data_IF_061212213094
#
_entry.id   IF_061212213094
#
_cell.length_a   1.000
_cell.length_b   1.000
_cell.length_c   1.000
_cell.angle_alpha   90.00
_cell.angle_beta   90.00
_cell.angle_gamma   90.00
#
_symmetry.space_group_name_H-M   'P 1'
#
loop_
_entity.id
_entity.type
_entity.pdbx_description
1 polymer ?
#
# COMPACT_ATOMS: atom_id res chain seq x y z
N UNK A 1 1.48 25.10 -12.77
CA UNK A 1 1.05 25.01 -11.19
C UNK A 1 0.50 23.75 -10.79
N UNK A 2 -0.46 23.29 -10.93
CA UNK A 2 -0.83 21.73 -10.52
C UNK A 2 0.15 20.64 -11.18
N UNK A 3 0.61 20.70 -12.40
CA UNK A 3 1.40 19.23 -12.78
C UNK A 3 2.92 19.85 -11.74
N UNK A 4 3.25 20.71 -11.44
CA UNK A 4 4.67 21.10 -10.55
C UNK A 4 4.27 20.42 -8.97
N UNK A 5 2.96 20.55 -8.37
CA UNK A 5 2.53 20.23 -7.17
C UNK A 5 2.50 18.42 -6.92
N UNK A 6 1.90 17.87 -8.33
CA UNK A 6 2.02 16.59 -8.82
C UNK A 6 2.94 16.21 -8.59
N UNK A 7 3.46 16.27 -9.38
CA UNK A 7 5.25 16.24 -9.73
C UNK A 7 5.85 16.08 -7.97
N UNK A 8 5.95 17.35 -7.65
CA UNK A 8 6.63 17.01 -6.13
C UNK A 8 5.91 16.06 -4.82
N UNK A 9 4.59 15.65 -5.00
CA UNK A 9 3.98 15.03 -4.04
C UNK A 9 4.62 13.09 -4.70
N UNK A 10 4.48 13.17 -5.71
CA UNK A 10 4.28 11.61 -6.19
C UNK A 10 6.22 11.62 -6.95
N UNK A 11 6.85 12.45 -7.39
CA UNK A 11 8.07 12.29 -7.89
C UNK A 11 7.51 11.71 -9.66
N UNK A 12 6.21 11.79 -10.08
CA UNK A 12 5.81 11.62 -11.24
C UNK A 12 5.87 12.59 -12.50
N UNK A 13 6.14 12.74 -13.66
CA UNK A 13 6.20 13.36 -14.05
C UNK A 13 4.72 12.93 -15.34
N UNK A 14 3.07 13.47 -14.78
CA UNK A 14 2.28 13.56 -15.57
C UNK A 14 1.65 14.27 -17.12
N UNK A 15 1.25 13.37 -17.97
CA UNK A 15 0.34 13.92 -19.43
C UNK A 15 0.11 15.20 -18.47
N UNK A 16 -0.52 16.20 -19.41
CA UNK A 16 -2.10 16.72 -19.15
C UNK A 16 -3.11 16.35 -19.54
N UNK A 17 -3.51 15.27 -20.24
CA UNK A 17 -4.09 14.62 -19.62
C UNK A 17 -4.46 13.98 -18.60
N UNK A 18 -3.37 13.31 -18.02
CA UNK A 18 -3.66 12.61 -16.40
C UNK A 18 -3.96 13.54 -15.68
N UNK A 19 -3.86 14.80 -16.33
CA UNK A 19 -4.04 15.93 -15.05
C UNK A 19 -5.98 16.17 -15.16
N UNK A 20 -6.37 15.44 -15.58
CA UNK A 20 -7.90 15.64 -15.87
C UNK A 20 -8.60 15.88 -14.98
N UNK A 21 -8.19 14.71 -13.43
CA UNK A 21 -9.09 14.89 -12.65
C UNK A 21 -9.04 16.12 -11.75
N UNK A 22 -7.40 16.76 -11.59
CA UNK A 22 -7.76 18.04 -11.27
C UNK A 22 -7.65 19.08 -11.89
N UNK A 23 -7.87 19.11 -12.99
CA UNK A 23 -8.34 20.53 -13.56
C UNK A 23 -9.80 20.76 -13.42
N UNK A 24 -9.78 22.20 -12.95
CA UNK A 24 -10.96 22.76 -12.86
C UNK A 24 -11.55 23.32 -14.10
N UNK A 25 -12.79 22.66 -14.50
CA UNK A 25 -13.52 23.16 -16.05
C UNK A 25 -13.42 24.14 -16.22
N UNK A 26 -14.33 24.41 -17.42
CA UNK A 26 -14.58 26.40 -17.56
C UNK A 26 -14.41 27.05 -16.94
N UNK A 27 -13.91 28.49 -17.14
CA UNK A 27 -13.70 29.41 -16.02
C UNK A 27 -15.27 30.13 -16.00
N UNK A 28 -16.34 29.74 -15.39
CA UNK A 28 -16.75 30.27 -14.81
C UNK A 28 -16.81 31.46 -13.24
N UNK A 29 -17.90 32.15 -12.82
CA UNK A 29 -17.45 32.86 -11.83
C UNK A 29 -17.02 32.53 -10.51
N UNK A 30 -16.93 31.42 -10.06
CA UNK A 30 -16.36 30.69 -9.19
C UNK A 30 -15.02 30.10 -9.37
N UNK A 31 -14.52 30.38 -10.38
CA UNK A 31 -13.32 29.66 -10.91
C UNK A 31 -12.07 30.26 -9.93
N UNK A 32 -11.88 31.43 -9.44
CA UNK A 32 -10.97 31.17 -8.43
C UNK A 32 -10.96 30.59 -7.30
N UNK A 33 -11.98 30.72 -6.53
CA UNK A 33 -12.31 29.75 -5.16
C UNK A 33 -11.77 28.34 -5.65
N UNK A 34 -12.12 27.83 -6.82
CA UNK A 34 -12.08 26.59 -7.17
C UNK A 34 -10.49 26.50 -7.45
N UNK A 35 -10.15 27.18 -7.53
CA UNK A 35 -8.59 27.03 -7.84
C UNK A 35 -8.11 27.15 -6.89
N UNK A 36 -7.96 28.15 -6.00
CA UNK A 36 -7.84 28.27 -4.68
C UNK A 36 -7.99 26.70 -3.76
N UNK A 37 -9.04 26.35 -3.63
CA UNK A 37 -9.39 25.03 -3.03
C UNK A 37 -8.54 24.07 -3.82
N UNK A 38 -8.49 24.04 -4.93
CA UNK A 38 -7.75 22.67 -5.24
C UNK A 38 -6.16 22.28 -4.86
N UNK A 39 -5.68 24.43 -4.84
CA UNK A 39 -4.43 24.44 -4.70
C UNK A 39 -4.13 23.76 -2.81
N UNK A 40 -5.60 23.95 -2.39
CA UNK A 40 -4.88 23.55 -0.86
C UNK A 40 -5.17 21.76 -0.71
N UNK A 41 -5.74 21.56 -2.02
CA UNK A 41 -6.30 19.82 -2.10
C UNK A 41 -4.99 19.18 -2.36
N UNK A 42 -3.95 19.85 -2.99
CA UNK A 42 -3.04 19.26 -3.62
C UNK A 42 -1.72 19.40 -2.73
N UNK A 43 -1.95 20.43 -1.79
CA UNK A 43 -0.78 20.11 -0.71
C UNK A 43 -0.84 18.96 0.00
N UNK A 44 -2.38 18.00 0.08
CA UNK A 44 -2.24 16.88 0.84
C UNK A 44 -1.84 15.72 0.02
N UNK A 45 -0.82 15.05 0.67
CA UNK A 45 0.11 14.11 -0.56
C UNK A 45 -1.16 13.18 -0.57
N UNK A 46 -1.71 12.64 0.70
CA UNK A 46 -2.72 11.47 0.44
C UNK A 46 -3.99 11.62 0.01
N UNK A 47 -4.16 13.17 -0.41
CA UNK A 47 -5.30 13.58 -1.68
C UNK A 47 -5.11 13.02 -3.08
N UNK A 48 -3.41 13.64 -3.06
CA UNK A 48 -3.21 13.24 -4.14
C UNK A 48 -3.34 11.99 -4.68
N UNK A 49 -2.67 11.25 -4.02
CA UNK A 49 -2.37 9.45 -4.29
C UNK A 49 -3.82 9.11 -4.60
N UNK A 50 -5.11 9.03 -3.59
CA UNK A 50 -6.13 8.78 -3.38
C UNK A 50 -6.76 9.29 -5.08
N UNK A 51 -7.24 10.63 -5.36
CA UNK A 51 -7.36 10.89 -6.46
C UNK A 51 -6.40 10.37 -7.75
N UNK A 52 -5.21 10.19 -7.88
CA UNK A 52 -4.65 9.31 -8.92
C UNK A 52 -5.37 7.79 -9.15
N UNK A 53 -4.75 7.01 -7.54
CA UNK A 53 -4.88 5.50 -7.72
C UNK A 53 -6.58 5.34 -7.76
N UNK A 54 -7.87 5.74 -7.58
CA UNK A 54 -8.52 5.32 -7.32
C UNK A 54 -9.45 4.92 -8.09
N UNK A 55 -9.20 5.12 -9.70
CA UNK A 55 -9.57 4.63 -11.08
C UNK A 55 -8.25 3.81 -11.64
N UNK A 56 -7.48 3.63 -10.65
CA UNK A 56 -6.51 2.16 -10.99
C UNK A 56 -6.21 1.02 -10.33
N UNK A 57 -7.04 1.19 -9.02
CA UNK A 57 -6.17 -0.08 -8.36
C UNK A 57 -7.76 0.20 -6.79
N UNK A 58 -8.60 -1.14 -6.87
CA UNK A 58 -9.36 -1.15 -5.96
C UNK A 58 -8.79 -1.13 -4.38
N UNK A 59 -7.77 -0.72 -4.44
CA UNK A 59 -7.23 -1.09 -2.52
C UNK A 59 -6.76 0.14 -2.40
N UNK A 60 -7.41 1.27 -2.95
CA UNK A 60 -7.43 2.77 -2.62
C UNK A 60 -8.42 3.22 -2.09
N UNK A 61 -8.98 4.39 -1.37
CA UNK A 61 -10.13 4.83 -1.27
C UNK A 61 -10.23 5.82 -2.05
N UNK A 62 -11.66 5.52 -2.55
CA UNK A 62 -11.89 6.88 -3.90
C UNK A 62 -12.78 8.00 -2.95
N UNK A 63 -11.92 9.43 -3.63
CA UNK A 63 -12.54 10.62 -3.63
C UNK A 63 -13.67 10.41 -3.71
N UNK A 64 -14.93 10.91 -2.75
CA UNK A 64 -16.33 11.04 -3.17
C UNK A 64 -16.40 12.48 -3.13
N UNK A 65 -15.90 13.26 -3.02
CA UNK A 65 -15.80 14.88 -3.19
C UNK A 65 -14.99 15.43 -2.16
N UNK A 66 -15.48 16.95 -2.22
CA UNK A 66 -13.90 17.77 -1.99
C UNK A 66 -14.72 18.97 -1.49
N UNK A 67 -14.63 19.63 -0.36
CA UNK A 67 -15.00 21.54 -0.13
C UNK A 67 -13.49 22.52 0.61
N UNK A 68 -13.56 22.94 -0.39
CA UNK A 68 -12.32 24.19 0.15
C UNK A 68 -11.10 23.16 0.20
N UNK A 69 -10.51 22.46 1.36
CA UNK A 69 -9.64 22.22 1.75
C UNK A 69 -9.58 20.38 2.22
N UNK A 70 -10.98 20.66 2.53
CA UNK A 70 -11.09 19.27 3.16
C UNK A 70 -11.93 18.14 1.63
N UNK A 71 -11.53 17.04 1.80
CA UNK A 71 -12.08 16.02 1.31
C UNK A 71 -12.84 14.88 1.50
N UNK A 72 -13.44 14.22 1.07
CA UNK A 72 -14.33 13.05 2.01
C UNK A 72 -13.59 11.81 0.97
N UNK A 73 -13.55 10.73 2.15
CA UNK A 73 -13.48 9.34 1.20
C UNK A 73 -14.28 8.24 1.78
N UNK A 74 -14.24 7.55 1.08
CA UNK A 74 -14.72 5.82 1.79
C UNK A 74 -14.63 5.73 3.58
N UNK A 75 -15.37 5.12 4.53
CA UNK A 75 -14.91 5.28 5.23
C UNK A 75 -14.78 3.64 5.96
N UNK A 76 -14.03 3.38 6.10
CA UNK A 76 -13.77 1.76 6.74
C UNK A 76 -12.78 1.95 8.08
N UNK A 77 -13.62 0.27 8.32
CA UNK A 77 -12.57 0.25 10.32
C UNK A 77 -11.19 -0.20 9.83
N UNK A 78 -10.61 0.66 10.39
CA UNK A 78 -9.16 0.25 10.54
C UNK A 78 -8.61 -1.15 11.04
N UNK A 79 -7.47 -1.61 10.63
CA UNK A 79 -6.77 -2.76 11.70
C UNK A 79 -6.33 -2.53 12.79
N UNK A 80 -6.16 -3.32 13.87
CA UNK A 80 -5.64 -3.02 14.90
C UNK A 80 -4.44 -4.15 15.58
N UNK A 81 -3.00 -3.35 15.61
CA UNK A 81 -2.07 -4.41 16.22
C UNK A 81 -2.77 -5.58 17.57
N UNK A 82 -3.82 -5.04 18.56
CA UNK A 82 -4.63 -5.82 19.99
C UNK A 82 -6.05 -6.58 19.43
N UNK A 83 -6.22 -6.20 18.22
CA UNK A 83 -6.91 -7.22 17.53
C UNK A 83 -6.01 -8.85 17.40
N UNK A 84 -6.64 -10.31 17.87
CA UNK A 84 -6.11 -11.15 17.43
C UNK A 84 -6.22 -11.65 15.83
N UNK A 85 -7.24 -11.13 15.33
CA UNK A 85 -6.67 -11.25 13.67
C UNK A 85 -6.28 -10.31 13.13
N UNK A 86 -6.25 -8.92 13.51
CA UNK A 86 -5.71 -7.72 12.98
C UNK A 86 -6.66 -6.75 12.13
N UNK A 87 -7.64 -7.62 12.16
CA UNK A 87 -9.05 -6.93 11.66
C UNK A 87 -10.19 -7.03 12.54
N UNK A 88 -11.22 -6.44 12.86
CA UNK A 88 -12.43 -7.11 13.31
C UNK A 88 -13.51 -7.86 12.27
N UNK A 89 -12.72 -8.84 12.27
CA UNK A 89 -13.79 -10.19 11.39
C UNK A 89 -14.85 -10.40 11.69
N UNK A 90 -15.51 -10.25 12.89
CA UNK A 90 -17.04 -10.01 13.50
C UNK A 90 -18.11 -9.25 12.64
N UNK A 91 -17.27 -8.10 12.16
CA UNK A 91 -18.25 -7.22 10.98
C UNK A 91 -17.88 -7.65 9.99
N UNK A 92 -17.34 -8.71 9.01
CA UNK A 92 -17.32 -9.15 7.96
C UNK A 92 -18.36 -10.08 7.57
N UNK A 93 -19.37 -9.56 6.35
CA UNK A 93 -20.33 -11.20 6.92
C UNK A 93 -19.48 -12.45 6.31
N UNK A 94 -20.09 -13.38 6.39
CA UNK A 94 -19.92 -14.78 6.49
C UNK A 94 -18.82 -14.95 6.96
N UNK A 95 -18.30 -14.60 8.58
CA UNK A 95 -16.98 -15.06 9.24
C UNK A 95 -17.10 -15.69 10.25
N UNK A 96 -18.74 -16.04 11.16
CA UNK A 96 -19.04 -16.74 11.99
C UNK A 96 -18.69 -18.22 11.93
N UNK A 97 -17.94 -19.27 12.72
CA UNK A 97 -17.77 -20.10 12.34
C UNK A 97 -17.02 -20.77 11.57
N UNK A 98 -17.36 -21.89 10.39
CA UNK A 98 -16.22 -22.95 9.17
C UNK A 98 -16.33 -21.52 8.08
N UNK A 99 -16.81 -20.13 8.03
CA UNK A 99 -16.60 -18.77 7.20
C UNK A 99 -15.55 -18.83 7.61
N UNK A 100 -14.63 -18.68 8.91
CA UNK A 100 -13.65 -17.97 9.56
C UNK A 100 -12.34 -18.07 8.32
N UNK A 101 -12.34 -19.30 8.09
CA UNK A 101 -10.84 -19.96 7.34
C UNK A 101 -10.46 -18.91 6.14
N UNK A 102 -11.95 -19.04 5.14
CA UNK A 102 -12.27 -18.33 3.92
C UNK A 102 -11.79 -17.86 3.99
N UNK A 103 -12.86 -16.49 5.25
CA UNK A 103 -12.16 -14.88 5.46
C UNK A 103 -11.24 -14.80 4.87
N UNK A 104 -10.20 -15.25 6.20
CA UNK A 104 -8.50 -14.95 6.04
C UNK A 104 -7.84 -15.56 5.44
N UNK A 105 -8.54 -16.53 4.01
CA UNK A 105 -7.55 -16.79 3.05
C UNK A 105 -7.98 -15.92 1.83
N UNK A 106 -9.43 -14.99 1.84
CA UNK A 106 -9.70 -14.44 0.79
C UNK A 106 -8.77 -12.89 1.15
N UNK A 107 -8.77 -12.45 2.61
CA UNK A 107 -7.91 -11.37 2.80
C UNK A 107 -7.02 -11.61 2.82
N UNK A 108 -5.56 -12.46 3.06
CA UNK A 108 -4.41 -13.11 2.53
C UNK A 108 -4.26 -13.13 0.75
N UNK A 109 -5.01 -12.99 0.21
CA UNK A 109 -5.21 -13.12 -1.19
C UNK A 109 -5.44 -12.24 -1.63
N UNK A 110 -6.47 -10.97 -1.30
CA UNK A 110 -6.69 -9.96 -1.47
C UNK A 110 -5.50 -8.87 -1.62
N UNK A 111 -4.72 -9.14 0.04
CA UNK A 111 -3.38 -8.12 0.14
C UNK A 111 -2.06 -8.73 -0.57
N UNK A 112 -2.19 -9.80 -1.13
CA UNK A 112 -0.96 -10.49 -2.47
C UNK A 112 -1.92 -9.41 -3.46
N UNK A 113 -2.59 -9.24 -3.80
CA UNK A 113 -2.98 -8.45 -5.10
C UNK A 113 -2.94 -7.63 -4.76
N UNK A 114 -2.94 -6.83 -3.90
CA UNK A 114 -2.84 -5.05 -3.27
C UNK A 114 -1.46 -4.97 -3.71
N UNK A 115 -0.62 -5.76 -3.23
CA UNK A 115 0.87 -6.14 -3.18
C UNK A 115 1.72 -5.97 -4.96
N UNK A 116 0.98 -6.96 -5.51
CA UNK A 116 1.00 -6.84 -7.17
C UNK A 116 0.70 -6.10 -7.65
N UNK A 117 -0.62 -5.12 -7.19
CA UNK A 117 -1.21 -4.20 -8.03
C UNK A 117 0.03 -2.86 -8.02
N UNK A 118 0.45 -2.81 -6.76
CA UNK A 118 1.44 -1.54 -6.06
C UNK A 118 3.05 -1.83 -6.43
N UNK A 119 3.18 -2.97 -6.70
CA UNK A 119 4.82 -3.33 -7.58
C UNK A 119 4.69 -3.42 -8.93
N UNK A 120 3.36 -3.76 -10.08
CA UNK A 120 3.57 -4.18 -11.03
C UNK A 120 2.78 -3.16 -12.45
N UNK A 121 1.10 -2.62 -11.93
CA UNK A 121 0.71 -2.28 -12.81
C UNK A 121 0.39 -0.66 -12.99
N UNK A 122 0.99 0.10 -12.07
CA UNK A 122 1.54 0.97 -12.51
C UNK A 122 2.89 1.54 -13.28
N UNK A 123 3.17 2.95 -13.68
CA UNK A 123 4.28 2.98 -14.35
C UNK A 123 5.34 2.87 -13.75
N UNK A 124 5.01 3.15 -12.26
CA UNK A 124 6.23 2.77 -11.36
C UNK A 124 6.15 2.36 -10.50
N UNK A 125 6.58 1.80 -10.19
CA UNK A 125 6.34 1.14 -8.47
C UNK A 125 6.33 2.07 -7.42
N UNK A 126 4.87 1.64 -6.77
CA UNK A 126 4.28 2.14 -5.43
C UNK A 126 5.20 1.22 -4.00
N UNK A 127 5.69 2.18 -3.70
CA UNK A 127 6.18 1.48 -2.70
C UNK A 127 5.77 2.24 -0.95
N UNK A 128 5.09 1.45 -0.28
CA UNK A 128 4.80 1.16 0.92
C UNK A 128 5.99 1.44 2.22
N UNK A 129 6.22 2.67 2.87
CA UNK A 129 7.19 2.53 3.73
C UNK A 129 6.54 2.83 5.56
N UNK A 130 5.04 2.62 5.74
CA UNK A 130 4.51 2.29 6.78
C UNK A 130 3.21 1.04 7.02
N UNK A 131 3.82 -0.25 7.25
CA UNK A 131 2.80 -0.97 7.01
C UNK A 131 2.83 -1.55 7.90
N UNK A 132 1.69 -1.33 8.65
CA UNK A 132 1.11 -1.66 10.61
C UNK A 132 -0.73 -1.59 10.12
N UNK A 133 -1.41 -2.40 10.90
CA UNK A 133 -2.45 -2.71 10.68
C UNK A 133 -3.58 -1.88 10.24
N UNK A 134 -3.35 -0.66 11.20
CA UNK A 134 -4.22 0.40 11.20
C UNK A 134 -4.21 1.44 10.33
N UNK A 135 -3.21 0.91 9.40
CA UNK A 135 -2.77 1.79 7.65
C UNK A 135 -3.61 1.41 6.79
N UNK A 136 -4.69 0.03 7.42
CA UNK A 136 -5.36 -1.05 5.97
C UNK A 136 -6.71 -1.25 6.93
N UNK A 137 -7.58 -1.18 5.59
CA UNK A 137 -9.07 -1.75 6.33
C UNK A 137 -9.56 -2.87 5.37
N UNK A 138 -10.26 -3.45 5.95
CA UNK A 138 -11.11 -4.66 4.44
C UNK A 138 -12.74 -4.05 4.30
N UNK A 139 -13.16 -4.11 3.05
CA UNK A 139 -14.16 -4.17 3.01
C UNK A 139 -15.33 -5.11 2.78
N UNK A 140 -16.22 -5.62 2.90
CA UNK A 140 -17.59 -6.60 2.74
C UNK A 140 -17.51 -7.76 1.93
N UNK A 141 -16.48 -7.35 0.95
CA UNK A 141 -15.98 -8.48 0.13
C UNK A 141 -14.75 -9.38 0.19
N UNK A 142 -14.13 -8.84 1.11
CA UNK A 142 -12.88 -9.17 1.67
C UNK A 142 -11.80 -7.99 0.97
N UNK A 143 -11.85 -7.37 0.00
CA UNK A 143 -11.07 -6.14 -0.84
C UNK A 143 -10.17 -5.46 0.58
N UNK A 144 -9.01 -6.01 0.65
CA UNK A 144 -7.74 -4.93 1.33
C UNK A 144 -7.67 -4.29 0.42
N UNK A 145 -7.78 -2.65 1.63
CA UNK A 145 -7.91 -1.17 0.99
C UNK A 145 -6.21 -0.49 2.27
N UNK A 146 -5.52 0.45 1.43
CA UNK A 146 -5.20 0.92 1.93
C UNK A 146 -5.75 2.54 2.21
N UNK A 147 -5.52 2.86 3.85
CA UNK A 147 -6.53 3.66 3.85
C UNK A 147 -5.62 5.10 4.56
N UNK A 148 -4.55 4.78 4.51
CA UNK A 148 -3.19 5.50 5.23
C UNK A 148 -2.31 5.73 4.11
N UNK A 149 -1.56 6.35 3.19
CA UNK A 149 -1.26 6.63 2.08
C UNK A 149 0.09 7.43 2.10
N UNK A 150 -0.02 8.19 3.42
CA UNK A 150 0.81 9.17 3.55
C UNK A 150 2.33 9.14 3.52
N UNK A 151 2.94 7.66 3.59
CA UNK A 151 4.19 6.89 3.68
C UNK A 151 4.30 6.05 2.22
N UNK A 152 3.70 6.39 1.37
CA UNK A 152 3.38 5.44 -0.11
C UNK A 152 4.40 6.51 -1.15
N UNK A 153 5.20 5.90 -1.88
CA UNK A 153 6.04 6.43 -2.59
C UNK A 153 6.24 5.73 -4.00
N UNK A 154 6.07 6.62 -5.16
CA UNK A 154 5.93 6.25 -6.75
C UNK A 154 8.23 5.96 -6.23
N UNK A 155 8.38 4.99 -7.39
CA UNK A 155 10.14 4.74 -7.07
C UNK A 155 10.92 5.78 -7.58
N UNK A 156 10.23 6.88 -8.47
CA UNK A 156 11.36 8.16 -8.42
C UNK A 156 11.36 9.00 -7.26
N UNK A 157 9.99 8.97 -6.67
CA UNK A 157 10.24 9.96 -5.45
C UNK A 157 10.58 8.94 -4.39
N UNK A 158 10.81 7.71 -4.15
CA UNK A 158 11.56 6.94 -2.99
C UNK A 158 13.13 7.08 -3.10
N UNK A 159 13.42 7.24 -5.13
CA UNK A 159 14.69 7.09 -4.83
C UNK A 159 15.38 8.49 -4.43
N UNK A 160 14.88 9.70 -4.73
CA UNK A 160 15.20 10.92 -4.09
C UNK A 160 15.04 10.97 -2.40
N UNK A 161 14.18 10.18 -1.69
CA UNK A 161 13.89 10.02 -0.41
C UNK A 161 15.49 9.28 0.00
N UNK A 162 15.93 7.94 -0.12
CA UNK A 162 16.90 7.12 0.11
C UNK A 162 18.23 7.55 -0.30
N UNK A 163 18.16 8.62 -1.25
CA UNK A 163 19.53 9.48 -1.67
C UNK A 163 19.94 10.39 -0.62
N UNK A 164 20.50 9.98 0.66
CA UNK A 164 21.30 10.47 1.45
C UNK A 164 22.63 10.07 2.10
N UNK A 165 23.55 11.20 2.78
CA UNK A 165 24.44 11.12 3.57
C UNK A 165 24.62 9.55 4.86
N UNK A 166 25.13 8.76 4.53
CA UNK A 166 25.60 7.89 4.94
C UNK A 166 26.80 7.32 5.91
N UNK A 167 26.97 6.72 7.29
CA UNK A 167 27.69 5.64 7.49
C UNK A 167 28.06 4.49 8.06
N UNK A 168 26.50 3.96 7.65
CA UNK A 168 26.09 2.45 7.97
C UNK A 168 24.86 1.96 7.54
N UNK A 169 24.17 1.00 7.11
CA UNK A 169 23.04 0.83 6.77
C UNK A 169 21.74 1.36 7.58
N UNK A 170 22.33 2.28 8.95
CA UNK A 170 20.48 1.90 9.53
C UNK A 170 20.52 4.15 9.49
N UNK A 171 21.44 3.88 8.73
CA UNK A 171 21.35 5.65 8.42
C UNK A 171 20.16 5.80 6.69
N UNK A 172 20.23 4.53 6.28
CA UNK A 172 19.44 4.28 5.02
C UNK A 172 18.12 3.59 5.43
N UNK A 173 17.78 3.82 6.36
CA UNK A 173 16.26 3.53 6.82
C UNK A 173 15.31 4.87 6.55
N UNK A 174 14.18 4.32 5.99
CA UNK A 174 13.06 5.15 5.71
C UNK A 174 11.68 4.66 6.12
N UNK A 175 11.35 4.87 7.47
CA UNK A 175 10.09 3.47 8.23
C UNK A 175 10.85 2.57 7.79
N UNK A 176 9.97 1.77 6.80
CA UNK A 176 9.77 0.38 6.68
C UNK A 176 10.35 0.11 5.27
N UNK A 177 11.13 1.41 4.74
CA UNK A 177 12.02 0.93 3.36
C UNK A 177 13.24 1.10 3.66
N UNK A 178 14.33 0.05 2.98
CA UNK A 178 15.64 0.77 3.69
C UNK A 178 16.67 0.11 2.28
N UNK A 179 17.05 0.79 2.44
CA UNK A 179 18.44 0.73 1.36
C UNK A 179 19.86 0.52 2.18
N UNK A 180 20.81 0.19 1.31
CA UNK A 180 22.12 0.29 1.57
C UNK A 180 23.37 1.54 1.56
N UNK A 181 24.34 1.62 2.91
CA UNK A 181 25.23 2.58 2.36
C UNK A 181 26.25 2.00 1.93
N UNK A 182 26.72 2.83 0.96
CA UNK A 182 28.30 2.79 -0.30
C UNK A 182 29.20 3.42 0.58
N UNK A 183 29.54 2.90 1.29
CA UNK A 183 30.98 3.59 2.17
C UNK A 183 32.34 4.06 1.87
N UNK A 184 32.05 3.71 -0.01
CA UNK A 184 33.15 4.08 -0.74
C UNK A 184 32.79 5.79 -1.33
N UNK A 185 31.56 5.86 -1.23
CA UNK A 185 31.10 7.61 -1.24
C UNK A 185 30.48 7.83 -0.47
N UNK A 186 30.22 7.29 0.75
CA UNK A 186 29.14 7.65 2.41
C UNK A 186 27.89 8.24 1.93
N UNK A 187 27.04 7.23 1.08
CA UNK A 187 25.61 7.89 0.48
C UNK A 187 24.71 6.25 0.10
N UNK A 188 23.54 6.75 0.58
CA UNK A 188 23.19 5.38 0.72
C UNK A 188 22.68 5.22 -1.09
N UNK A 189 22.47 3.63 -1.19
CA UNK A 189 21.92 3.49 -2.70
C UNK A 189 20.12 3.99 -3.05
N UNK A 190 20.20 4.68 -4.35
CA UNK A 190 18.85 4.95 -5.04
C UNK A 190 17.86 3.70 -4.63
N UNK A 191 18.43 2.44 -4.55
CA UNK A 191 17.13 1.32 -4.47
C UNK A 191 16.89 0.75 -3.27
N UNK A 192 15.55 0.78 -2.99
CA UNK A 192 14.95 0.05 -1.80
C UNK A 192 15.24 -1.31 -1.79
N UNK A 193 16.00 -1.91 -0.97
CA UNK A 193 16.31 -3.08 -1.10
C UNK A 193 15.17 -4.22 -0.60
N UNK A 194 14.38 -3.96 0.29
CA UNK A 194 13.30 -4.81 0.99
C UNK A 194 12.32 -4.30 -0.41
N UNK A 195 10.93 -5.08 -0.25
CA UNK A 195 9.91 -4.59 -0.73
C UNK A 195 8.71 -4.67 -0.15
N UNK A 196 7.46 -4.58 -1.14
CA UNK A 196 6.03 -4.56 0.02
C UNK A 196 5.36 -5.98 0.29
N UNK A 197 6.03 -7.03 0.24
CA UNK A 197 5.93 -8.31 0.67
C UNK A 197 6.76 -8.31 1.49
N UNK A 198 7.99 -8.41 1.88
CA UNK A 198 9.01 -8.47 2.66
C UNK A 198 9.07 -8.08 4.08
N UNK A 199 8.07 -7.11 4.08
CA UNK A 199 7.11 -6.39 5.64
C UNK A 199 6.32 -7.24 6.04
N UNK A 200 5.49 -8.35 5.03
CA UNK A 200 4.44 -9.12 5.38
C UNK A 200 5.26 -10.25 5.82
N UNK A 201 6.45 -10.35 5.70
CA UNK A 201 7.55 -11.91 6.22
C UNK A 201 7.77 -11.50 7.59
N UNK A 202 7.65 -10.67 8.71
CA UNK A 202 7.44 -10.57 9.95
C UNK A 202 6.23 -11.17 10.63
N UNK A 203 5.02 -10.84 9.48
CA UNK A 203 4.03 -11.74 9.85
C UNK A 203 3.91 -12.91 9.58
N UNK A 204 4.54 -13.44 8.65
CA UNK A 204 4.80 -14.86 8.05
C UNK A 204 5.80 -15.23 8.90
N UNK A 205 6.95 -14.95 9.32
CA UNK A 205 7.92 -15.45 10.39
C UNK A 205 6.79 -15.78 11.57
N UNK A 206 6.16 -15.01 12.07
CA UNK A 206 5.11 -15.17 13.85
C UNK A 206 4.32 -16.08 12.92
N UNK A 207 3.86 -16.44 11.73
CA UNK A 207 2.48 -17.17 11.35
C UNK A 207 3.63 -18.62 10.91
N UNK A 208 4.80 -19.16 10.58
CA UNK A 208 5.80 -19.92 10.78
C UNK A 208 6.75 -20.11 11.65
N UNK A 209 6.32 -19.37 12.67
CA UNK A 209 7.20 -20.06 14.24
C UNK A 209 6.28 -20.40 15.14
N UNK A 210 4.75 -20.04 14.67
CA UNK A 210 3.50 -20.89 15.38
C UNK A 210 3.17 -21.87 14.46
N UNK A 211 3.53 -22.43 13.18
CA UNK A 211 3.34 -23.50 12.40
C UNK A 211 4.61 -24.96 12.65
N UNK A 212 5.62 -24.25 12.94
CA UNK A 212 6.85 -24.60 13.20
C UNK A 212 7.81 -24.41 14.11
N UNK A 213 7.73 -24.89 15.41
CA UNK A 213 8.32 -24.21 16.98
C UNK A 213 9.50 -24.75 16.71
N UNK A 214 10.22 -25.18 15.72
CA UNK A 214 11.52 -25.61 16.13
C UNK A 214 13.14 -25.85 14.55
N UNK A 215 12.46 -25.05 13.78
CA UNK A 215 13.94 -24.66 12.42
C UNK A 215 14.17 -23.33 12.86
N UNK A 216 15.61 -23.57 12.95
CA UNK A 216 15.84 -22.26 13.34
C UNK A 216 16.32 -21.62 11.83
N UNK A 217 15.33 -19.58 11.15
CA UNK A 217 15.64 -19.39 10.57
C UNK A 217 16.85 -18.90 9.41
N UNK A 218 17.22 -20.07 8.85
CA UNK A 218 18.60 -19.77 8.02
C UNK A 218 18.29 -18.83 7.37
N UNK A 219 18.99 -17.55 6.95
CA UNK A 219 19.41 -16.95 6.20
C UNK A 219 19.03 -16.63 4.32
N UNK A 220 18.38 -17.32 3.94
CA UNK A 220 18.10 -17.29 2.27
C UNK A 220 17.83 -16.05 1.72
N UNK A 221 18.46 -15.63 0.99
CA UNK A 221 17.61 -14.51 0.00
C UNK A 221 17.17 -15.30 -1.00
N UNK A 222 15.78 -15.64 -1.16
CA UNK A 222 15.14 -16.54 -2.26
C UNK A 222 14.41 -14.98 -2.92
N UNK A 223 13.91 -15.12 -4.01
CA UNK A 223 13.19 -14.26 -5.04
C UNK A 223 12.42 -13.98 -4.68
N UNK A 224 11.60 -12.88 -4.33
CA UNK A 224 10.70 -12.09 -4.05
C UNK A 224 9.56 -12.72 -5.11
N UNK A 225 9.45 -12.59 -6.19
CA UNK A 225 8.32 -13.20 -6.82
C UNK A 225 8.56 -14.76 -6.89
N UNK A 226 9.42 -15.44 -6.33
CA UNK A 226 9.00 -17.15 -6.15
C UNK A 226 8.52 -17.66 -5.15
N UNK A 227 8.33 -16.61 -3.94
CA UNK A 227 7.60 -16.86 -2.65
C UNK A 227 6.33 -15.87 -3.08
N UNK A 228 6.04 -15.24 -3.61
CA UNK A 228 4.50 -14.75 -4.03
C UNK A 228 3.76 -15.80 -4.55
N UNK A 229 4.48 -16.18 -5.64
CA UNK A 229 3.40 -17.19 -6.40
C UNK A 229 3.20 -18.51 -5.63
N UNK A 230 4.09 -18.84 -4.86
CA UNK A 230 4.18 -20.50 -4.35
C UNK A 230 2.73 -19.74 -2.93
N UNK A 231 2.98 -19.05 -2.03
CA UNK A 231 2.34 -18.43 -1.34
C UNK A 231 0.57 -18.27 -1.84
N UNK A 232 0.62 -17.86 -3.18
CA UNK A 232 -1.07 -17.46 -3.97
C UNK A 232 -1.48 -18.40 -4.04
N UNK A 233 -0.54 -19.93 -4.45
CA UNK A 233 -0.94 -21.06 -4.94
C UNK A 233 -1.33 -21.60 -3.76
N UNK A 234 -0.70 -21.81 -2.84
CA UNK A 234 -1.20 -22.30 -1.43
C UNK A 234 -2.41 -22.11 -1.02
N UNK A 235 -2.61 -20.85 -0.56
CA UNK A 235 -4.08 -20.01 -0.15
C UNK A 235 -5.29 -20.49 -1.04
N UNK A 236 -4.37 -20.52 -2.51
CA UNK A 236 -5.87 -20.55 -3.58
C UNK A 236 -6.14 -21.92 -3.35
N UNK A 237 -5.12 -23.18 -2.88
CA UNK A 237 -5.47 -24.67 -2.91
C UNK A 237 -6.31 -24.58 -1.54
N UNK A 238 -6.17 -24.34 -0.29
CA UNK A 238 -7.21 -24.32 0.65
C UNK A 238 -8.03 -23.44 0.57
N UNK A 239 -8.85 -22.95 -0.46
CA UNK A 239 -9.49 -22.29 -0.43
C UNK A 239 -10.43 -22.91 -1.17
N UNK A 240 -9.88 -23.92 -2.19
CA UNK A 240 -10.70 -25.08 -2.75
C UNK A 240 -11.10 -26.24 -2.08
N UNK A 241 -10.45 -26.74 -1.26
CA UNK A 241 -10.44 -27.40 -0.11
C UNK A 241 -11.89 -27.33 0.92
N UNK A 242 -10.88 -25.76 1.42
CA UNK A 242 -13.05 -25.55 2.35
C UNK A 242 -13.94 -25.32 1.32
N UNK A 243 -13.72 -24.87 -0.18
CA UNK A 243 -15.03 -24.83 -0.71
C UNK A 243 -15.60 -26.34 -0.63
N UNK A 244 -14.93 -27.80 -0.92
CA UNK A 244 -14.95 -29.37 -1.02
C UNK A 244 -15.93 -29.08 0.26
N UNK A 245 -15.45 -28.78 1.20
CA UNK A 245 -15.77 -29.56 2.58
C UNK A 245 -17.11 -29.04 3.17
N UNK A 246 -17.86 -28.06 2.14
CA UNK A 246 -18.98 -27.23 2.71
C UNK A 246 -20.08 -27.53 1.90
N UNK A 247 -19.83 -28.51 0.62
CA UNK A 247 -20.96 -29.23 -0.64
C UNK A 247 -21.36 -30.31 0.45
#
# INVERSE_FOLDING_TARGET
MVAGEVKSALGLELSNSSLGPWWPGRRGPRWRGQLASLWALLQQEEYVYFSLLQDLSPHVLPVLGSCGHFYAVEFLAAGSPHHRALFPLDRVPGAPGGGQARAISDIALSFLDMVNHFDSDFSHRLHLCDIKPENFAIRSDFTVVAIDVDMAFFEPKMREILEQNCTDDEDCNFFDCFSRCDLRVNKCGAQRVNNNLQLQLQLQEAVQECADPGVPSGNTRRDAPSVFWKLRRVLRATLRELQEAEK
#
